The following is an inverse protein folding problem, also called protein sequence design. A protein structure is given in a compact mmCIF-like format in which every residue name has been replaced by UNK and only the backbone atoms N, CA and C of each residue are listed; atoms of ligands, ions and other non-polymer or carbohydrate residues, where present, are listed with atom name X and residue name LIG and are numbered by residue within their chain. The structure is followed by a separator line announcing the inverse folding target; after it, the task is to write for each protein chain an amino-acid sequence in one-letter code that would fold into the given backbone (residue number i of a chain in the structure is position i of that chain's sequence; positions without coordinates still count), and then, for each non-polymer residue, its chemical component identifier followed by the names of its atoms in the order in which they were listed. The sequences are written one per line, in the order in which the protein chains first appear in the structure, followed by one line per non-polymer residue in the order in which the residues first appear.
data_IF_640523889964
#
_entry.id   IF_640523889964
#
_cell.length_a   1.000
_cell.length_b   1.000
_cell.length_c   1.000
_cell.angle_alpha   90.00
_cell.angle_beta   90.00
_cell.angle_gamma   90.00
#
_symmetry.space_group_name_H-M   'P 1'
#
loop_
_entity.id
_entity.type
_entity.pdbx_description
1 polymer ?
#
# COMPACT_ATOMS: atom_id res chain seq x y z
N UNK A 1 0.85 2.14 -0.75
CA UNK A 1 1.20 2.88 -1.96
C UNK A 1 2.53 3.22 -1.60
N UNK A 2 3.49 3.21 -2.42
CA UNK A 2 4.39 3.60 -2.30
C UNK A 2 5.57 4.23 -3.59
N UNK A 3 6.18 5.10 -3.81
CA UNK A 3 6.84 5.60 -5.08
C UNK A 3 7.75 4.30 -5.21
N UNK A 4 7.87 4.86 -6.16
CA UNK A 4 8.93 3.95 -7.26
C UNK A 4 9.62 4.55 -8.36
N UNK A 5 10.32 3.79 -9.22
CA UNK A 5 11.28 4.35 -10.19
C UNK A 5 10.29 5.33 -11.41
N UNK A 6 10.88 6.28 -11.59
CA UNK A 6 9.97 7.18 -12.92
C UNK A 6 9.31 8.22 -12.32
N UNK A 7 9.27 8.21 -10.89
CA UNK A 7 8.40 9.17 -9.76
C UNK A 7 6.62 8.39 -9.73
N UNK A 8 6.60 7.03 -10.26
CA UNK A 8 5.31 7.08 -9.90
C UNK A 8 5.09 6.15 -8.77
N UNK A 9 4.13 5.86 -8.24
CA UNK A 9 3.34 5.01 -7.69
C UNK A 9 3.65 3.28 -7.62
N UNK A 10 3.19 2.26 -6.73
CA UNK A 10 2.65 1.12 -6.52
C UNK A 10 2.12 0.96 -5.26
N UNK A 11 1.28 -0.15 -5.45
CA UNK A 11 0.48 -0.79 -4.58
C UNK A 11 0.62 -2.10 -4.05
N UNK A 12 0.88 -1.63 -2.60
CA UNK A 12 0.89 -3.82 -1.78
C UNK A 12 -0.35 -4.18 -1.71
N UNK A 13 -1.16 -4.92 -2.16
CA UNK A 13 -2.54 -5.37 -2.22
C UNK A 13 -1.79 -6.44 -1.07
N UNK A 14 -2.50 -6.66 0.25
CA UNK A 14 -2.75 -7.43 1.31
C UNK A 14 -3.57 -8.40 2.05
N UNK A 15 -3.89 -9.82 1.60
CA UNK A 15 -5.06 -10.53 0.98
C UNK A 15 -4.56 -11.58 2.20
N UNK A 16 -5.41 -11.65 3.53
CA UNK A 16 -5.63 -12.46 4.65
C UNK A 16 -6.57 -13.80 4.41
N UNK A 17 -7.85 -13.68 4.58
CA UNK A 17 -9.24 -14.40 4.53
C UNK A 17 -10.14 -14.20 3.25
N UNK A 18 -9.34 -12.72 2.48
CA UNK A 18 -10.48 -13.18 1.25
C UNK A 18 -9.86 -13.40 -0.18
N UNK A 19 -10.70 -13.71 -1.17
CA UNK A 19 -10.07 -14.67 -2.60
C UNK A 19 -10.36 -13.48 -3.38
N UNK A 20 -9.54 -13.14 -4.51
CA UNK A 20 -10.19 -12.75 -5.93
C UNK A 20 -9.57 -13.34 -6.92
N UNK A 21 -10.24 -13.58 -7.81
CA UNK A 21 -9.93 -14.56 -9.21
C UNK A 21 -9.27 -13.30 -10.03
N UNK A 22 -9.37 -12.58 -10.16
CA UNK A 22 -9.13 -11.45 -10.98
C UNK A 22 -8.44 -10.00 -10.49
N UNK A 23 -6.77 -10.39 -9.58
CA UNK A 23 -6.59 -9.07 -9.37
C UNK A 23 -4.97 -9.12 -10.32
N UNK A 24 -4.78 -7.39 -10.32
CA UNK A 24 -3.61 -7.10 -11.21
C UNK A 24 -3.66 -5.73 -11.41
N UNK A 25 -3.06 -5.06 -12.18
CA UNK A 25 -1.75 -5.62 -12.73
C UNK A 25 -0.53 -5.77 -11.83
N UNK A 26 -0.67 -7.30 -12.01
CA UNK A 26 0.82 -7.76 -10.68
C UNK A 26 2.30 -7.24 -11.71
N UNK A 27 2.89 -6.31 -10.71
CA UNK A 27 3.94 -5.91 -11.16
C UNK A 27 5.05 -6.17 -10.20
N UNK A 28 6.90 -6.22 -10.61
CA UNK A 28 8.06 -6.32 -9.85
C UNK A 28 8.31 -6.16 -8.17
N UNK A 29 8.65 -6.83 -7.95
CA UNK A 29 8.73 -6.61 -5.89
C UNK A 29 9.82 -5.36 -6.07
N UNK A 30 9.75 -4.63 -5.26
CA UNK A 30 10.67 -3.81 -4.79
C UNK A 30 11.02 -3.22 -3.43
N UNK A 31 11.98 -3.05 -2.76
CA UNK A 31 13.01 -3.14 -1.77
C UNK A 31 11.75 -2.92 -0.24
N UNK A 32 10.49 -2.00 -0.47
CA UNK A 32 10.03 -1.56 0.57
C UNK A 32 8.63 -2.92 0.68
N UNK A 33 9.05 -3.42 -0.46
CA UNK A 33 7.70 -4.50 0.05
C UNK A 33 7.99 -5.53 1.26
N UNK A 34 9.15 -6.50 1.30
CA UNK A 34 9.17 -7.09 2.34
C UNK A 34 8.95 -6.52 3.38
N UNK A 35 9.36 -5.26 3.29
CA UNK A 35 9.75 -4.18 5.12
C UNK A 35 8.19 -4.39 5.37
N UNK A 36 7.61 -4.11 4.99
CA UNK A 36 5.88 -4.23 4.96
C UNK A 36 4.93 -5.47 4.99
N UNK A 37 5.57 -6.26 4.48
CA UNK A 37 4.82 -7.58 4.41
C UNK A 37 5.62 -7.95 5.69
N UNK A 38 7.09 -8.52 6.29
CA UNK A 38 7.35 -8.83 7.06
C UNK A 38 6.72 -9.46 8.40
N UNK A 39 6.41 -8.55 9.31
CA UNK A 39 5.28 -8.49 10.45
C UNK A 39 4.20 -8.98 10.26
N UNK A 40 3.37 -9.23 9.15
CA UNK A 40 2.82 -10.22 8.38
C UNK A 40 2.56 -11.85 8.38
N UNK A 41 3.94 -11.56 7.86
CA UNK A 41 4.62 -13.46 8.19
C UNK A 41 3.81 -14.17 6.35
N UNK A 42 3.55 -13.09 5.70
CA UNK A 42 2.97 -13.66 4.23
C UNK A 42 4.19 -13.78 3.31
N UNK A 43 3.61 -13.93 2.09
CA UNK A 43 4.34 -14.21 0.89
C UNK A 43 4.30 -13.14 -0.31
N UNK A 44 4.80 -12.77 -0.39
CA UNK A 44 5.12 -11.62 -1.59
C UNK A 44 4.93 -12.60 -2.89
N UNK A 45 4.14 -11.63 -3.77
CA UNK A 45 3.69 -11.88 -4.73
C UNK A 45 3.91 -10.96 -6.26
N UNK A 46 4.46 -11.61 -7.08
CA UNK A 46 4.91 -10.07 -8.01
C UNK A 46 5.79 -10.96 -9.29
N UNK A 47 5.75 -10.04 -10.48
CA UNK A 47 6.13 -10.18 -12.11
C UNK A 47 7.40 -10.65 -11.88
N UNK A 48 8.49 -10.50 -10.71
CA UNK A 48 9.87 -10.75 -10.63
C UNK A 48 10.31 -9.32 -9.89
N UNK A 49 11.41 -9.33 -10.17
CA UNK A 49 12.27 -8.06 -9.39
C UNK A 49 13.58 -7.30 -10.56
N UNK A 50 14.07 -6.98 -10.14
CA UNK A 50 15.87 -6.34 -10.48
C UNK A 50 16.29 -7.14 -10.44
N UNK A 51 17.37 -7.63 -10.75
CA UNK A 51 18.33 -8.90 -10.33
C UNK A 51 19.12 -8.56 -8.65
N UNK A 52 19.10 -9.73 -7.86
CA UNK A 52 19.40 -9.72 -6.97
C UNK A 52 18.24 -9.31 -5.60
N UNK A 53 17.19 -8.96 -6.10
CA UNK A 53 16.42 -8.45 -4.88
C UNK A 53 15.57 -9.56 -4.44
N UNK A 54 15.38 -10.85 -5.21
CA UNK A 54 14.18 -11.68 -4.71
C UNK A 54 14.99 -12.61 -3.71
N UNK A 55 16.36 -12.97 -3.84
CA UNK A 55 17.30 -13.74 -3.05
C UNK A 55 17.40 -12.49 -1.76
N UNK A 56 17.52 -11.43 -1.82
CA UNK A 56 17.60 -10.61 -0.60
C UNK A 56 16.18 -10.37 0.57
N UNK A 57 15.03 -9.97 -0.34
CA UNK A 57 13.79 -10.51 0.09
C UNK A 57 13.93 -11.66 0.97
N UNK A 58 13.95 -13.11 0.26
CA UNK A 58 14.06 -14.35 0.61
C UNK A 58 15.06 -14.28 2.40
N UNK A 59 15.56 -13.41 1.89
CA UNK A 59 16.78 -13.80 3.01
C UNK A 59 16.20 -12.68 4.50
N UNK A 60 15.34 -12.04 3.92
CA UNK A 60 14.89 -11.32 5.40
C UNK A 60 13.29 -12.37 5.56
N UNK A 61 13.30 -13.10 4.93
CA UNK A 61 12.02 -14.23 5.81
C UNK A 61 11.14 -13.79 4.75
N UNK A 62 10.77 -13.43 3.57
CA UNK A 62 9.45 -13.32 3.23
C UNK A 62 9.38 -14.09 2.13
N UNK A 63 8.91 -15.32 2.01
CA UNK A 63 9.13 -16.01 0.92
C UNK A 63 8.64 -15.28 -0.59
N UNK A 64 8.66 -15.46 -1.78
CA UNK A 64 8.67 -14.95 -3.19
C UNK A 64 8.09 -15.66 -3.69
N UNK A 65 7.07 -15.44 -4.50
CA UNK A 65 6.04 -16.40 -5.47
C UNK A 65 5.93 -15.04 -6.80
N UNK A 66 6.87 -15.76 -7.55
CA UNK A 66 6.93 -14.83 -9.10
C UNK A 66 6.05 -15.71 -10.19
N UNK A 67 5.82 -14.88 -11.44
CA UNK A 67 4.90 -15.26 -12.79
C UNK A 67 5.61 -16.80 -12.53
N UNK A 68 4.30 -17.63 -12.35
CA UNK A 68 4.57 -18.88 -13.29
C UNK A 68 2.98 -19.44 -13.29
N UNK A 69 2.89 -19.93 -14.35
CA UNK A 69 1.41 -20.63 -14.52
C UNK A 69 1.14 -21.83 -13.88
N UNK A 70 0.10 -21.83 -13.20
CA UNK A 70 -1.62 -21.88 -13.86
C UNK A 70 -2.14 -20.48 -12.82
N UNK A 71 -0.82 -19.90 -11.48
CA UNK A 71 -1.49 -18.94 -11.06
C UNK A 71 -1.72 -17.55 -11.60
N UNK A 72 -0.94 -17.19 -12.18
CA UNK A 72 -0.79 -16.08 -12.98
C UNK A 72 -1.73 -15.95 -14.34
N UNK A 73 -2.24 -15.52 -15.41
CA UNK A 73 -2.41 -15.07 -16.81
C UNK A 73 -2.73 -13.82 -17.39
N UNK A 74 -2.57 -13.74 -18.54
CA UNK A 74 -2.61 -12.41 -18.92
C UNK A 74 -4.20 -12.29 -19.56
N UNK A 75 -4.81 -10.84 -19.46
CA UNK A 75 -5.49 -10.49 -20.09
C UNK A 75 -5.96 -9.50 -21.56
N UNK A 76 -6.37 -10.08 -22.27
CA UNK A 76 -6.42 -9.33 -23.61
C UNK A 76 -6.82 -7.98 -23.79
N UNK A 77 -7.41 -7.62 -22.72
CA UNK A 77 -7.70 -6.12 -22.86
C UNK A 77 -6.97 -5.01 -22.51
N UNK A 78 -5.76 -5.21 -21.82
CA UNK A 78 -4.92 -4.57 -21.75
C UNK A 78 -3.66 -4.72 -22.33
N UNK A 79 -2.49 -3.89 -22.71
CA UNK A 79 -1.55 -4.33 -22.96
C UNK A 79 -0.36 -4.40 -22.35
N UNK A 80 0.99 -5.95 -22.55
CA UNK A 80 2.12 -5.90 -21.65
C UNK A 80 2.50 -4.65 -21.15
N UNK A 81 3.56 -4.08 -20.37
CA UNK A 81 3.57 -5.13 -18.95
C UNK A 81 1.87 -4.71 -18.15
N UNK A 82 0.96 -4.35 -18.16
CA UNK A 82 -0.12 -3.86 -17.79
C UNK A 82 -0.93 -4.83 -17.45
N UNK A 83 -0.66 -6.23 -18.04
CA UNK A 83 -2.33 -7.00 -18.37
C UNK A 83 -1.66 -8.50 -17.73
N UNK A 84 -0.76 -8.47 -16.50
CA UNK A 84 -0.40 -9.70 -15.96
C UNK A 84 -1.25 -9.70 -14.63
N UNK A 85 -2.29 -10.73 -14.59
CA UNK A 85 -3.13 -11.20 -13.72
C UNK A 85 -3.16 -12.50 -12.75
N UNK A 86 -3.62 -12.26 -11.12
CA UNK A 86 -3.50 -13.17 -10.76
C UNK A 86 -4.69 -13.92 -9.87
N UNK A 87 -4.78 -15.33 -9.61
CA UNK A 87 -6.09 -15.72 -8.73
C UNK A 87 -5.18 -15.94 -7.20
N UNK A 88 -5.82 -15.37 -6.20
CA UNK A 88 -5.40 -14.98 -5.05
C UNK A 88 -5.32 -16.90 -4.12
N UNK A 89 -6.92 -17.55 -4.47
CA UNK A 89 -6.79 -18.65 -4.07
C UNK A 89 -5.48 -19.70 -4.97
N UNK A 90 -5.51 -19.61 -6.06
CA UNK A 90 -4.51 -20.53 -6.77
C UNK A 90 -2.98 -20.42 -6.25
N UNK A 91 -2.52 -18.87 -5.85
CA UNK A 91 -1.42 -18.21 -5.19
C UNK A 91 -1.28 -19.10 -3.67
N UNK A 92 -2.67 -18.68 -3.02
CA UNK A 92 -2.58 -19.59 -1.66
C UNK A 92 -2.02 -20.93 -1.70
N UNK A 93 -2.75 -21.90 -2.52
CA UNK A 93 -2.79 -22.95 -3.17
C UNK A 93 -0.92 -23.52 -3.52
N UNK A 94 -0.72 -22.81 -3.74
CA UNK A 94 0.88 -22.94 -4.50
C UNK A 94 1.79 -22.47 -3.32
N UNK A 95 1.56 -21.92 -2.39
CA UNK A 95 2.22 -21.49 -1.01
C UNK A 95 2.38 -22.56 -0.29
N UNK A 96 1.25 -23.06 -0.47
CA UNK A 96 1.14 -24.34 0.84
C UNK A 96 1.81 -25.62 -0.08
N UNK A 97 1.69 -25.88 -1.24
CA UNK A 97 2.83 -27.07 -1.86
C UNK A 97 4.08 -26.33 -2.25
N UNK A 98 4.79 -25.20 -2.09
CA UNK A 98 5.62 -25.25 -1.59
C UNK A 98 6.02 -25.04 0.08
N UNK A 99 5.32 -25.59 0.59
CA UNK A 99 5.49 -25.68 2.69
C UNK A 99 5.89 -24.60 2.76
N UNK A 100 5.55 -22.93 2.55
CA UNK A 100 4.96 -22.07 3.13
C UNK A 100 4.40 -22.21 4.22
N UNK A 101 4.65 -21.30 5.63
CA UNK A 101 4.09 -21.81 6.73
C UNK A 101 2.86 -21.01 6.62
N UNK A 102 1.70 -21.53 7.13
CA UNK A 102 0.06 -20.49 7.18
C UNK A 102 0.85 -19.79 8.43
N UNK A 103 0.01 -18.78 8.43
CA UNK A 103 -0.08 -17.90 9.39
C UNK A 103 -1.20 -17.82 10.20
N UNK A 104 -1.97 -18.31 11.10
CA UNK A 104 -2.87 -18.10 11.76
C UNK A 104 -3.19 -16.78 12.44
N UNK A 105 -2.47 -16.18 12.74
CA UNK A 105 -2.41 -14.59 13.61
C UNK A 105 -1.31 -14.30 12.87
N UNK A 106 -1.78 -13.36 11.82
CA UNK A 106 -0.62 -12.28 11.69
C UNK A 106 -0.16 -11.12 12.50
N UNK A 107 1.00 -10.70 12.95
CA UNK A 107 0.96 -9.60 13.84
C UNK A 107 0.52 -8.60 12.90
N UNK A 108 -0.65 -7.44 13.45
CA UNK A 108 -1.54 -6.70 12.82
C UNK A 108 0.02 -5.26 12.37
N UNK A 109 -0.34 -4.57 11.29
CA UNK A 109 0.36 -3.40 10.69
C UNK A 109 0.57 -2.57 12.02
N UNK A 110 -1.03 -2.21 12.63
CA UNK A 110 -1.12 -0.91 13.10
C UNK A 110 -1.70 -1.89 14.68
N UNK A 111 -1.87 -1.13 15.76
CA UNK A 111 -2.74 -1.43 17.40
C UNK A 111 -4.28 -1.08 16.08
N UNK A 112 -5.10 -1.66 16.50
CA UNK A 112 -6.46 -1.79 15.68
C UNK A 112 -7.17 -1.36 16.85
N UNK A 113 -8.38 -0.63 16.71
CA UNK A 113 -9.57 -0.26 17.89
C UNK A 113 -10.14 1.05 17.35
N UNK A 114 -10.99 1.37 18.17
CA UNK A 114 -11.67 2.66 17.93
C UNK A 114 -10.79 3.90 18.14
N UNK A 115 -11.44 4.89 17.26
CA UNK A 115 -10.48 5.94 17.54
C UNK A 115 -11.83 6.70 18.57
N UNK A 116 -10.50 7.24 19.53
CA UNK A 116 -11.27 8.49 19.94
C UNK A 116 -10.44 9.66 19.24
N UNK A 117 -11.92 10.50 18.30
CA UNK A 117 -11.60 11.54 18.28
C UNK A 117 -11.61 13.51 18.52
N UNK A 118 -11.14 13.03 19.95
CA UNK A 118 -10.19 14.16 20.64
C UNK A 118 -9.29 14.81 19.79
N UNK A 119 -9.33 16.16 19.54
CA UNK A 119 -8.14 16.79 18.58
C UNK A 119 -8.15 16.44 17.06
N UNK A 120 -9.08 15.68 16.64
CA UNK A 120 -9.49 15.63 15.33
C UNK A 120 -10.40 17.35 14.66
N UNK A 121 -9.52 17.45 13.63
CA UNK A 121 -9.66 18.32 12.60
C UNK A 121 -10.74 17.82 11.65
N UNK A 122 -12.08 18.73 11.65
CA UNK A 122 -12.99 18.42 10.44
C UNK A 122 -12.17 18.62 8.94
N UNK A 123 -12.21 17.56 7.88
CA UNK A 123 -11.31 17.69 6.77
C UNK A 123 -11.91 17.38 5.43
N UNK A 124 -12.45 17.77 4.74
CA UNK A 124 -12.84 17.29 3.09
C UNK A 124 -12.06 16.55 2.53
N UNK A 125 -10.81 16.73 2.05
CA UNK A 125 -9.73 16.41 1.55
C UNK A 125 -8.03 16.30 2.05
N UNK A 126 -7.50 15.50 1.68
CA UNK A 126 -5.93 15.08 1.76
C UNK A 126 -5.14 15.06 0.66
N UNK A 127 -4.30 15.89 0.06
CA UNK A 127 -3.74 15.34 -1.49
C UNK A 127 -1.79 15.56 -0.76
N UNK A 128 -1.68 14.22 -1.11
CA UNK A 128 0.11 13.46 -0.82
C UNK A 128 0.64 13.85 -2.22
N UNK A 129 1.72 14.56 -2.68
CA UNK A 129 2.72 14.73 -3.47
C UNK A 129 3.82 13.04 -3.15
N UNK A 130 3.97 12.50 -3.74
CA UNK A 130 4.76 11.59 -4.07
C UNK A 130 6.20 11.92 -4.41
N UNK A 131 5.47 12.88 -5.73
CA UNK A 131 7.24 13.28 -6.58
C UNK A 131 6.85 14.20 -7.48
N UNK A 132 7.79 14.77 -8.55
CA UNK A 132 6.95 15.49 -9.61
C UNK A 132 5.80 15.56 -10.23
N UNK A 133 5.73 14.58 -10.11
CA UNK A 133 4.70 13.61 -11.66
C UNK A 133 3.93 12.61 -10.91
N UNK A 134 3.91 12.64 -9.62
CA UNK A 134 2.66 12.25 -9.10
C UNK A 134 2.29 12.75 -7.88
N UNK A 135 1.16 12.64 -7.40
CA UNK A 135 -0.26 13.14 -6.57
C UNK A 135 -0.83 12.32 -6.39
N UNK A 136 -1.65 12.33 -5.24
CA UNK A 136 -2.53 11.30 -5.13
C UNK A 136 -3.70 12.26 -3.88
N UNK A 137 -5.45 12.35 -4.21
CA UNK A 137 -6.03 13.17 -3.49
C UNK A 137 -7.05 12.32 -2.79
N UNK A 138 -7.31 12.44 -1.73
CA UNK A 138 -8.06 11.94 -0.99
C UNK A 138 -9.52 12.86 -0.72
N UNK A 139 -10.75 12.55 -1.21
CA UNK A 139 -11.69 13.52 -0.72
C UNK A 139 -12.79 12.98 -0.13
N UNK A 140 -13.40 13.08 1.14
CA UNK A 140 -14.53 12.50 1.97
C UNK A 140 -15.78 12.84 1.19
N UNK A 141 -16.79 12.21 1.15
CA UNK A 141 -18.56 12.24 0.40
C UNK A 141 -19.30 11.90 1.37
N UNK A 142 -18.87 12.48 2.25
CA UNK A 142 -19.55 11.90 3.10
C UNK A 142 -20.06 10.57 4.06
N UNK A 143 -19.32 9.39 3.43
CA UNK A 143 -19.53 8.30 3.61
C UNK A 143 -17.61 7.46 4.40
N UNK A 144 -17.15 7.68 2.91
CA UNK A 144 -15.94 7.31 2.92
C UNK A 144 -15.13 8.33 2.44
N UNK A 145 -13.53 7.95 1.73
CA UNK A 145 -12.53 8.65 1.13
C UNK A 145 -12.30 7.94 -0.10
N UNK A 146 -13.15 9.27 -1.35
CA UNK A 146 -12.94 8.69 -2.37
C UNK A 146 -11.66 8.83 -3.27
N UNK A 147 -10.54 8.49 -3.73
CA UNK A 147 -9.21 7.97 -4.07
C UNK A 147 -9.32 9.11 -5.80
N UNK A 148 -8.66 9.92 -6.52
CA UNK A 148 -8.14 10.82 -6.93
C UNK A 148 -6.82 10.73 -7.53
N UNK A 149 -6.09 10.49 -8.56
CA UNK A 149 -4.80 10.96 -8.36
C UNK A 149 -4.34 11.46 -9.91
N UNK A 150 -2.96 12.10 -10.11
CA UNK A 150 -2.36 13.38 -10.68
C UNK A 150 -1.45 12.45 -11.24
N UNK A 151 -0.89 11.81 -12.79
CA UNK A 151 0.38 11.34 -13.33
C UNK A 151 0.44 12.49 -14.73
N UNK A 152 1.56 13.04 -14.32
CA UNK A 152 2.02 13.72 -15.23
C UNK A 152 2.47 12.96 -17.14
N UNK A 153 3.08 11.48 -16.14
CA UNK A 153 3.16 10.87 -18.14
C UNK A 153 1.52 10.18 -18.74
N UNK A 154 0.31 10.42 -17.67
CA UNK A 154 -1.12 10.00 -18.37
C UNK A 154 -1.17 11.65 -19.02
N UNK A 155 -1.13 11.68 -20.12
CA UNK A 155 -1.78 13.37 -20.67
C UNK A 155 -2.75 13.43 -20.08
N UNK A 156 -3.08 14.53 -19.27
CA UNK A 156 -4.16 14.24 -18.63
C UNK A 156 -5.81 14.81 -19.12
N UNK A 157 -6.04 14.11 -20.17
CA UNK A 157 -7.67 14.31 -20.60
C UNK A 157 -8.91 13.81 -19.27
N UNK A 158 -8.37 13.36 -18.85
CA UNK A 158 -9.31 12.28 -17.71
C UNK A 158 -9.58 13.04 -16.33
N UNK A 159 -10.62 12.86 -15.55
CA UNK A 159 -11.02 13.18 -14.77
C UNK A 159 -10.08 13.08 -13.27
N UNK A 160 -9.01 12.60 -13.60
CA UNK A 160 -8.04 11.81 -12.55
C UNK A 160 -8.74 10.82 -11.60
N UNK A 161 -9.68 10.89 -12.16
CA UNK A 161 -10.49 9.11 -10.84
C UNK A 161 -9.84 8.01 -10.86
N UNK A 162 -9.13 7.67 -9.93
CA UNK A 162 -8.63 5.96 -9.42
C UNK A 162 -9.96 5.27 -9.73
N UNK A 163 -10.64 4.44 -11.13
CA UNK A 163 -11.05 3.17 -11.13
C UNK A 163 -10.60 1.79 -10.56
N UNK A 164 -11.19 1.12 -10.18
CA UNK A 164 -11.53 -0.24 -9.88
C UNK A 164 -12.14 -0.80 -11.22
N UNK A 165 -11.89 -2.32 -11.71
CA UNK A 165 -12.45 -2.88 -12.44
C UNK A 165 -12.14 -4.71 -12.34
N UNK A 166 -13.56 -5.02 -12.51
CA UNK A 166 -13.61 -6.81 -12.09
C UNK A 166 -13.94 -7.26 -13.76
N UNK A 167 -13.76 -9.12 -13.61
CA UNK A 167 -13.63 -9.46 -14.68
C UNK A 167 -14.77 -9.29 -15.47
N UNK A 168 -16.07 -8.73 -14.85
CA UNK A 168 -17.37 -8.58 -15.69
C UNK A 168 -17.23 -7.02 -16.21
N UNK A 169 -16.31 -6.57 -16.38
CA UNK A 169 -16.19 -5.37 -16.68
C UNK A 169 -17.24 -3.88 -16.20
N UNK A 170 -17.31 -4.37 -14.53
CA UNK A 170 -17.78 -3.58 -13.64
C UNK A 170 -16.96 -2.30 -13.23
N UNK A 171 -17.25 -1.59 -13.23
CA UNK A 171 -15.98 -0.24 -12.51
C UNK A 171 -16.67 0.48 -11.57
N UNK A 172 -15.98 1.43 -10.79
CA UNK A 172 -16.21 2.11 -9.75
C UNK A 172 -14.76 3.02 -8.57
N UNK A 173 -15.37 3.81 -8.11
CA UNK A 173 -14.03 4.52 -8.21
C UNK A 173 -13.19 4.27 -6.40
N UNK A 174 -12.15 4.34 -6.43
CA UNK A 174 -11.70 3.22 -5.29
C UNK A 174 -11.65 4.13 -4.12
N UNK A 175 -12.21 3.31 -3.05
CA UNK A 175 -12.54 4.29 -1.75
C UNK A 175 -12.17 3.55 -0.31
N UNK A 176 -11.99 4.08 0.22
CA UNK A 176 -11.42 3.57 1.57
C UNK A 176 -12.13 4.34 2.83
N UNK A 177 -12.43 3.25 3.82
CA UNK A 177 -13.26 3.98 5.28
C UNK A 177 -12.08 5.04 6.04
N UNK A 178 -10.80 4.47 6.07
CA UNK A 178 -9.37 4.72 6.43
C UNK A 178 -8.28 4.98 5.86
N UNK A 179 -7.54 6.64 5.86
CA UNK A 179 -6.24 6.88 5.22
C UNK A 179 -5.40 7.63 5.92
N UNK A 180 -4.88 6.59 6.11
CA UNK A 180 -3.24 6.76 6.08
C UNK A 180 -1.51 7.56 5.55
N UNK A 181 -1.19 8.15 6.15
CA UNK A 181 0.32 8.83 5.40
C UNK A 181 1.20 8.59 6.65
N UNK A 182 1.90 7.67 6.10
CA UNK A 182 3.14 7.83 6.91
C UNK A 182 4.53 8.59 6.38
N UNK A 183 5.10 9.59 6.65
CA UNK A 183 6.02 10.18 6.06
C UNK A 183 7.41 9.76 6.75
N UNK A 184 8.20 9.25 5.40
CA UNK A 184 9.11 8.15 5.48
C UNK A 184 10.53 8.60 4.92
N UNK A 185 11.70 9.00 5.34
CA UNK A 185 12.65 9.11 5.00
C UNK A 185 12.73 8.39 3.39
N UNK A 186 13.00 9.14 1.96
CA UNK A 186 13.41 8.51 1.17
C UNK A 186 14.94 8.06 0.73
N UNK A 187 15.23 6.85 0.51
CA UNK A 187 16.43 6.24 -0.09
C UNK A 187 16.72 5.69 -0.81
N UNK A 188 17.72 5.68 -1.73
CA UNK A 188 17.82 5.12 -3.28
C UNK A 188 18.18 3.46 -2.53
N UNK A 189 18.26 2.25 -2.72
CA UNK A 189 18.46 0.94 -2.64
C UNK A 189 19.85 0.88 -3.51
N UNK A 190 20.76 -0.56 -3.20
CA UNK A 190 22.04 -0.42 -4.26
C UNK A 190 21.99 -1.02 -5.23
N UNK A 191 20.44 -1.78 -5.60
CA UNK A 191 19.76 -1.64 -7.28
C UNK A 191 18.93 -1.09 -7.96
N UNK A 192 19.79 0.33 -7.24
CA UNK A 192 19.56 2.11 -7.88
C UNK A 192 17.80 1.61 -7.78
N UNK A 193 17.33 1.14 -7.05
CA UNK A 193 15.53 1.39 -6.67
C UNK A 193 15.41 2.55 -5.74
N UNK A 194 14.27 3.69 -5.53
CA UNK A 194 14.04 3.89 -5.20
C UNK A 194 12.86 3.74 -3.76
N UNK A 195 13.55 4.43 -2.55
CA UNK A 195 12.51 3.10 -1.47
C UNK A 195 12.63 4.28 -0.32
N UNK A 196 11.60 3.62 0.38
CA UNK A 196 11.59 4.53 2.03
C UNK A 196 12.03 3.78 2.96
N UNK A 197 12.39 4.39 4.21
CA UNK A 197 12.85 3.75 5.01
C UNK A 197 11.37 3.54 6.26
N UNK A 198 10.90 2.36 6.50
CA UNK A 198 10.18 1.98 7.71
C UNK A 198 10.17 1.79 8.72
N UNK A 199 11.68 1.70 9.25
CA UNK A 199 12.07 1.65 10.82
C UNK A 199 12.57 3.06 10.94
N UNK A 200 12.27 3.53 12.10
CA UNK A 200 12.12 5.04 12.58
C UNK A 200 11.12 5.29 13.17
N UNK A 201 10.80 6.67 12.96
CA UNK A 201 9.97 7.73 13.44
C UNK A 201 9.72 9.10 12.27
N UNK A 202 8.68 9.34 11.88
CA UNK A 202 7.96 10.47 11.43
C UNK A 202 7.18 11.12 11.60
N UNK A 203 6.48 12.25 10.80
CA UNK A 203 5.00 12.52 10.67
C UNK A 203 3.86 11.60 10.33
N UNK A 204 2.63 11.33 10.82
CA UNK A 204 1.81 10.60 10.03
C UNK A 204 0.47 11.82 10.28
N UNK A 205 -0.26 11.24 9.53
CA UNK A 205 -1.93 11.98 8.70
C UNK A 205 -2.75 10.57 9.08
N UNK A 206 -4.03 11.07 9.69
CA UNK A 206 -4.97 9.72 9.69
C UNK A 206 -5.99 10.70 9.07
N UNK A 207 -6.59 10.07 8.22
CA UNK A 207 -8.31 10.37 8.03
C UNK A 207 -9.37 9.51 8.33
N UNK A 208 -10.55 9.63 9.39
CA UNK A 208 -11.64 8.97 9.27
C UNK A 208 -12.69 9.42 9.71
N UNK A 209 -13.97 9.22 8.69
CA UNK A 209 -15.30 10.23 9.16
C UNK A 209 -15.22 11.42 9.05
N UNK A 210 -14.40 11.66 8.19
CA UNK A 210 -14.24 13.07 7.61
C UNK A 210 -13.56 14.02 8.82
N UNK A 211 -12.82 13.53 9.38
CA UNK A 211 -11.68 13.73 10.35
C UNK A 211 -10.21 13.61 10.27
N UNK A 212 -9.36 14.63 10.40
CA UNK A 212 -7.87 14.74 10.49
C UNK A 212 -7.45 14.76 11.86
N UNK A 213 -6.28 13.60 11.98
CA UNK A 213 -5.21 14.14 12.85
C UNK A 213 -3.81 14.41 12.18
N UNK A 214 -3.08 15.43 12.80
CA UNK A 214 -1.56 15.44 12.75
C UNK A 214 -0.71 14.85 13.54
N UNK A 215 -0.05 13.44 13.64
CA UNK A 215 0.39 12.72 14.15
C UNK A 215 1.96 12.72 14.40
N UNK A 216 2.49 11.51 15.02
CA UNK A 216 3.90 10.61 14.38
C UNK A 216 3.57 9.23 14.68
N UNK A 217 4.25 8.24 13.46
CA UNK A 217 4.66 7.32 13.85
C UNK A 217 6.06 7.10 14.22
N UNK A 218 5.88 5.84 14.95
CA UNK A 218 7.26 4.93 15.43
C UNK A 218 6.92 3.58 15.10
N UNK A 219 8.40 2.95 14.50
CA UNK A 219 8.44 1.60 14.60
C UNK A 219 10.25 0.89 14.73
N UNK A 220 10.29 0.05 15.80
CA UNK A 220 11.54 -0.49 16.32
C UNK A 220 12.07 -1.34 15.10
N UNK A 221 11.51 -2.33 14.75
CA UNK A 221 12.17 -2.70 13.25
C UNK A 221 11.22 -3.12 12.42
N UNK A 222 11.94 -4.21 11.16
CA UNK A 222 10.95 -4.71 10.36
C UNK A 222 9.83 -5.68 10.67
N UNK A 223 10.11 -6.20 11.82
CA UNK A 223 8.59 -7.04 12.32
C UNK A 223 7.49 -7.22 13.50
N UNK A 224 8.33 -5.44 13.87
CA UNK A 224 7.03 -4.81 14.81
C UNK A 224 6.27 -3.71 14.06
N UNK A 225 4.53 -3.74 14.48
CA UNK A 225 3.61 -2.87 13.91
C UNK A 225 4.48 -1.29 13.83
N UNK A 226 3.45 -0.48 12.74
CA UNK A 226 3.87 0.69 13.30
C UNK A 226 2.72 1.12 14.80
N UNK A 227 3.31 1.68 15.33
CA UNK A 227 2.53 2.74 16.41
C UNK A 227 2.30 3.78 15.89
N UNK A 228 1.62 4.98 15.98
CA UNK A 228 1.13 6.27 16.11
C UNK A 228 0.52 7.20 17.02
N UNK A 229 1.46 7.82 17.33
CA UNK A 229 0.82 8.72 18.78
C UNK A 229 0.21 10.16 18.28
N UNK A 230 -0.90 11.07 19.02
CA UNK A 230 -0.96 12.29 18.92
C UNK A 230 0.05 12.97 19.53
N UNK A 231 0.01 14.29 19.63
CA UNK A 231 0.74 15.54 20.00
C UNK A 231 1.08 15.23 21.48
N UNK A 232 -0.01 14.52 22.36
CA UNK A 232 0.37 13.93 23.73
C UNK A 232 0.99 12.57 24.06
N UNK A 233 1.59 11.94 23.27
CA UNK A 233 2.00 10.60 22.94
C UNK A 233 1.52 9.35 23.04
N UNK A 234 0.11 9.58 23.29
CA UNK A 234 -1.19 8.99 23.29
C UNK A 234 -1.06 7.65 21.85
N UNK A 235 -1.28 6.46 22.27
CA UNK A 235 -0.94 5.69 20.61
C UNK A 235 -2.55 6.05 20.45
N UNK A 236 -2.70 6.06 19.35
CA UNK A 236 -3.70 6.33 18.37
C UNK A 236 -4.04 4.93 17.65
N UNK A 237 -5.20 4.29 17.66
CA UNK A 237 -5.84 2.93 17.35
C UNK A 237 -6.29 3.23 15.62
N UNK A 238 -6.24 2.16 15.33
CA UNK A 238 -7.05 2.14 13.54
C UNK A 238 -8.00 1.71 13.65
N UNK A 239 -9.06 2.32 13.05
CA UNK A 239 -10.42 1.59 13.10
C UNK A 239 -10.31 0.61 12.11
N UNK A 240 -10.78 -0.57 12.08
CA UNK A 240 -12.05 -1.42 11.64
C UNK A 240 -12.41 -1.05 10.35
N UNK A 241 -12.07 -2.00 9.22
CA UNK A 241 -12.69 -1.25 7.82
C UNK A 241 -11.91 -1.51 6.66
N UNK A 242 -11.82 -0.93 5.29
CA UNK A 242 -10.78 -0.45 4.56
C UNK A 242 -10.00 0.78 4.57
N UNK A 243 -8.61 -0.03 4.90
CA UNK A 243 -7.70 1.26 5.16
C UNK A 243 -6.26 0.81 4.01
N UNK A 244 -5.94 2.22 3.37
CA UNK A 244 -5.05 2.53 2.39
C UNK A 244 -3.80 3.06 3.55
N UNK A 245 -3.06 2.42 3.01
CA UNK A 245 -1.64 3.28 3.45
C UNK A 245 -1.03 4.42 2.45
N UNK A 246 -0.08 5.05 2.77
CA UNK A 246 0.24 5.98 1.66
C UNK A 246 1.69 5.89 2.64
N UNK A 247 3.29 5.30 1.96
CA UNK A 247 4.19 5.77 2.65
C UNK A 247 4.82 6.78 1.75
N UNK A 248 4.62 8.00 1.94
CA UNK A 248 5.18 9.42 1.73
C UNK A 248 6.48 9.88 1.95
N UNK A 249 7.58 10.41 0.32
CA UNK A 249 8.71 10.78 1.08
C UNK A 249 8.27 11.76 2.15
N UNK A 250 9.34 11.88 3.22
CA UNK A 250 8.88 13.21 4.10
C UNK A 250 9.69 14.44 3.31
N UNK A 251 10.37 14.13 2.91
CA UNK A 251 10.93 15.69 1.86
C UNK A 251 9.70 16.53 0.84
N UNK A 252 8.07 15.57 1.14
CA UNK A 252 7.17 16.54 0.26
C UNK A 252 6.24 17.07 1.35
N UNK A 253 5.56 18.38 0.90
CA UNK A 253 4.57 18.72 1.71
C UNK A 253 3.35 18.29 1.67
N UNK A 254 2.28 17.52 2.27
CA UNK A 254 0.64 17.76 2.08
C UNK A 254 0.00 19.33 2.10
N UNK A 255 -0.84 18.76 1.16
CA UNK A 255 -2.34 19.57 1.10
C UNK A 255 -3.43 19.10 2.37
N UNK A 256 -4.54 19.73 2.29
CA UNK A 256 -5.79 19.53 3.43
C UNK A 256 -6.43 20.68 3.64
N UNK A 257 -7.91 20.42 3.79
CA UNK A 257 -8.54 21.48 4.20
C UNK A 257 -10.30 20.55 4.05
#
# INVERSE_FOLDING_TARGET
EVLVEGGMTRFINIFYQSDISYHGPIRSARPTDPTVLRPLGGVLVASGATGGLIPEINDMGVPVITDRRPDYFRISSRKAPHNLYADTQKLKSTAISKGYKKVNTPQPLFPWGDPTFNNWQTNSFLTLPFSGYTETTWTWNGSTYLRTYYDAYQNQKYDNIHYWSDENGNIGQISFDTVIALFCEPYVHPLQLPSVKTVGEGRAILLHGGKMIDAKWKRGSNLDPFHIFDSNNNILYVPKGKVWISLVPNTKSPSFG
#
